data_IF_220105577560
#
_entry.id   IF_220105577560
#
_cell.length_a   1.000
_cell.length_b   1.000
_cell.length_c   1.000
_cell.angle_alpha   90.00
_cell.angle_beta   90.00
_cell.angle_gamma   90.00
#
_symmetry.space_group_name_H-M   'P 1'
#
loop_
_entity.id
_entity.type
_entity.pdbx_description
1 polymer ?
#
# COMPACT_ATOMS: atom_id res chain seq x y z
N UNK A 1 -5.84 7.89 37.27
CA UNK A 1 -4.64 7.66 37.90
C UNK A 1 -3.66 6.43 37.42
N UNK A 2 -2.77 6.72 37.63
CA UNK A 2 -1.08 6.70 37.00
C UNK A 2 -1.11 5.09 37.21
N UNK A 3 -1.43 4.56 36.06
CA UNK A 3 -0.81 3.07 36.08
C UNK A 3 0.83 3.07 35.30
N UNK A 4 1.56 3.13 36.48
CA UNK A 4 3.28 3.36 35.76
C UNK A 4 3.82 1.86 36.44
N UNK A 5 4.60 1.19 35.63
CA UNK A 5 5.57 0.12 35.94
C UNK A 5 6.37 0.79 37.25
N UNK A 6 6.04 -0.23 38.58
CA UNK A 6 6.64 -0.49 39.44
C UNK A 6 7.95 -1.02 39.66
N UNK A 7 9.20 -0.67 39.73
CA UNK A 7 10.30 -1.38 39.87
C UNK A 7 10.49 -1.54 41.35
N UNK A 8 10.87 -2.81 42.39
CA UNK A 8 10.74 -2.10 43.91
C UNK A 8 11.87 -2.61 44.19
N UNK A 9 12.81 -2.01 44.56
CA UNK A 9 14.10 -2.47 44.80
C UNK A 9 14.45 -2.62 46.53
N UNK A 10 14.49 -3.69 47.43
CA UNK A 10 14.84 -3.68 48.31
C UNK A 10 15.86 -4.99 48.74
N UNK A 11 16.30 -4.71 50.09
CA UNK A 11 16.86 -5.49 50.96
C UNK A 11 16.40 -6.45 51.61
N UNK A 12 16.57 -7.78 51.72
CA UNK A 12 15.99 -9.04 52.79
C UNK A 12 17.39 -9.53 52.74
N UNK A 13 17.77 -9.30 54.61
CA UNK A 13 18.83 -9.71 55.00
C UNK A 13 20.25 -9.08 53.97
N UNK A 14 21.34 -9.90 53.64
CA UNK A 14 22.78 -9.77 52.50
C UNK A 14 22.49 -10.27 50.97
N UNK A 15 21.12 -9.68 50.68
CA UNK A 15 20.38 -9.99 49.21
C UNK A 15 19.82 -9.08 49.27
N UNK A 16 20.53 -8.57 47.97
CA UNK A 16 19.23 -7.25 46.85
C UNK A 16 18.42 -8.18 46.17
N UNK A 17 17.45 -7.82 46.18
CA UNK A 17 15.58 -7.96 45.49
C UNK A 17 15.68 -7.48 44.62
N UNK A 18 15.34 -7.70 43.29
CA UNK A 18 14.75 -6.42 42.17
C UNK A 18 13.38 -7.22 41.80
N UNK A 19 12.19 -7.11 42.41
CA UNK A 19 10.94 -7.24 41.86
C UNK A 19 10.63 -5.99 41.21
N UNK A 20 10.11 -6.62 39.76
CA UNK A 20 9.70 -5.71 38.67
C UNK A 20 8.30 -6.71 38.21
N UNK A 21 7.06 -5.17 38.84
CA UNK A 21 5.99 -5.73 38.94
C UNK A 21 5.32 -4.85 37.48
N UNK A 22 5.77 -5.61 36.33
CA UNK A 22 4.88 -5.40 35.10
C UNK A 22 3.26 -5.40 34.98
N UNK A 23 2.59 -4.22 34.77
CA UNK A 23 1.51 -4.47 34.61
C UNK A 23 1.25 -4.95 32.87
N UNK A 24 0.63 -6.37 33.17
CA UNK A 24 0.40 -7.16 31.67
C UNK A 24 -0.56 -5.64 30.68
N UNK A 25 0.16 -5.48 29.78
CA UNK A 25 -0.28 -4.49 28.64
C UNK A 25 -2.29 -4.93 28.58
N UNK A 26 -2.87 -4.07 28.81
CA UNK A 26 -4.23 -4.71 28.67
C UNK A 26 -4.49 -5.17 27.75
N UNK A 27 -5.30 -6.83 27.05
CA UNK A 27 -5.68 -7.68 26.41
C UNK A 27 -5.20 -6.75 25.23
N UNK A 28 -4.81 -6.69 24.34
CA UNK A 28 -4.74 -6.77 23.01
C UNK A 28 -5.69 -7.29 22.14
N UNK A 29 -7.04 -6.58 21.95
CA UNK A 29 -7.83 -7.01 21.65
C UNK A 29 -7.86 -7.22 20.46
N UNK A 30 -7.70 -8.17 19.83
CA UNK A 30 -7.05 -8.60 18.32
C UNK A 30 -8.44 -7.83 17.23
N UNK A 31 -8.73 -7.64 15.75
CA UNK A 31 -9.81 -7.70 15.22
C UNK A 31 -9.25 -8.24 13.62
N UNK A 32 -10.40 -9.25 13.30
CA UNK A 32 -10.42 -10.12 12.38
C UNK A 32 -10.34 -9.43 10.97
N UNK A 33 -9.95 -9.75 9.99
CA UNK A 33 -10.08 -9.13 8.78
C UNK A 33 -11.67 -9.87 7.50
N UNK A 34 -12.14 -9.58 7.45
CA UNK A 34 -13.51 -10.41 6.34
C UNK A 34 -13.63 -9.26 5.07
N UNK A 35 -13.42 -10.28 4.14
CA UNK A 35 -14.23 -9.74 2.93
C UNK A 35 -14.88 -8.61 2.32
N UNK A 36 -14.88 -7.71 2.21
CA UNK A 36 -15.80 -6.86 2.33
C UNK A 36 -16.66 -6.89 0.89
N UNK A 37 -17.72 -7.64 1.19
CA UNK A 37 -18.64 -8.15 0.02
C UNK A 37 -19.14 -7.02 -0.62
N UNK A 38 -18.95 -5.44 -0.94
CA UNK A 38 -19.45 -4.59 -1.57
C UNK A 38 -18.19 -4.06 -2.49
N UNK A 39 -17.24 -4.24 -2.15
CA UNK A 39 -15.58 -4.89 -2.64
C UNK A 39 -15.39 -5.56 -4.02
N UNK A 40 -16.30 -6.44 -3.72
CA UNK A 40 -15.90 -7.67 -4.58
C UNK A 40 -16.25 -7.59 -6.21
N UNK A 41 -14.84 -7.51 -7.34
CA UNK A 41 -15.17 -7.17 -8.58
C UNK A 41 -14.60 -8.14 -9.23
N UNK A 42 -15.45 -8.54 -9.93
CA UNK A 42 -14.86 -9.92 -11.11
C UNK A 42 -14.45 -9.22 -12.27
N UNK A 43 -13.29 -9.47 -12.55
CA UNK A 43 -12.50 -9.06 -13.85
C UNK A 43 -12.45 -10.15 -15.13
N UNK A 44 -12.69 -9.94 -16.60
CA UNK A 44 -12.56 -11.09 -17.32
C UNK A 44 -11.14 -11.07 -17.67
N UNK A 45 -10.85 -12.53 -17.49
CA UNK A 45 -9.06 -12.60 -18.38
C UNK A 45 -8.51 -12.22 -19.23
N UNK A 46 -9.53 -12.34 -20.35
CA UNK A 46 -9.68 -11.28 -21.55
C UNK A 46 -9.31 -10.06 -21.49
N UNK A 47 -10.01 -9.48 -20.52
CA UNK A 47 -9.86 -8.23 -20.31
C UNK A 47 -8.56 -7.82 -19.97
N UNK A 48 -7.85 -8.27 -19.00
CA UNK A 48 -6.93 -7.73 -18.35
C UNK A 48 -5.50 -8.91 -19.46
N UNK A 49 -5.47 -9.20 -20.21
CA UNK A 49 -4.99 -9.81 -21.25
C UNK A 49 -4.71 -8.75 -22.02
N UNK A 50 -5.79 -8.40 -22.84
CA UNK A 50 -6.16 -7.41 -24.09
C UNK A 50 -5.29 -6.38 -23.49
N UNK A 51 -5.64 -6.17 -22.15
CA UNK A 51 -5.55 -4.42 -21.56
C UNK A 51 -3.77 -4.55 -21.78
N UNK A 52 -3.48 -5.90 -20.74
CA UNK A 52 -1.70 -6.16 -20.60
C UNK A 52 -0.99 -5.81 -22.21
N UNK A 53 -1.68 -7.01 -22.96
CA UNK A 53 -0.88 -6.48 -24.67
C UNK A 53 -0.60 -5.39 -25.12
N UNK A 54 -1.85 -4.37 -25.01
CA UNK A 54 -2.16 -3.31 -25.81
C UNK A 54 -1.27 -2.35 -25.28
N UNK A 55 -0.75 -2.33 -23.84
CA UNK A 55 -0.05 -1.42 -23.47
C UNK A 55 1.59 -1.84 -23.21
N UNK A 56 2.02 -3.22 -24.34
CA UNK A 56 3.39 -3.39 -24.13
C UNK A 56 3.47 -3.33 -26.02
N UNK A 57 2.01 -3.35 -26.01
CA UNK A 57 2.63 -2.75 -27.69
C UNK A 57 2.39 -1.11 -28.19
N UNK A 58 2.06 -0.61 -27.02
CA UNK A 58 1.59 1.06 -27.08
C UNK A 58 3.06 1.93 -27.08
N UNK A 59 3.78 1.11 -26.35
CA UNK A 59 5.38 1.27 -25.18
C UNK A 59 5.90 1.98 -26.38
N UNK A 60 6.46 1.04 -27.47
CA UNK A 60 7.45 1.68 -28.92
C UNK A 60 6.64 2.98 -29.72
N UNK A 61 5.36 2.78 -29.43
CA UNK A 61 4.77 4.30 -30.17
C UNK A 61 4.70 5.25 -29.20
N UNK A 62 4.42 5.46 -27.67
CA UNK A 62 5.00 6.58 -27.13
C UNK A 62 5.94 6.61 -26.58
N UNK A 63 7.52 5.72 -26.94
CA UNK A 63 8.77 6.13 -27.11
C UNK A 63 9.05 7.15 -28.08
N UNK A 64 8.12 6.51 -29.48
CA UNK A 64 8.63 7.48 -30.80
C UNK A 64 7.40 8.78 -30.27
N UNK A 65 6.69 8.97 -29.57
CA UNK A 65 5.80 9.93 -29.94
C UNK A 65 6.46 11.20 -28.85
N UNK A 66 6.92 10.67 -27.63
CA UNK A 66 7.55 11.47 -26.85
C UNK A 66 9.19 11.85 -27.35
N UNK A 67 10.05 11.09 -28.46
CA UNK A 67 11.02 11.51 -28.37
C UNK A 67 10.51 12.51 -29.91
N UNK A 68 9.57 12.11 -30.53
CA UNK A 68 9.59 13.53 -31.85
C UNK A 68 9.16 14.42 -31.08
N UNK A 69 8.29 14.77 -29.52
CA UNK A 69 8.00 15.78 -28.91
C UNK A 69 9.07 16.83 -28.39
N UNK A 70 10.07 15.90 -27.77
CA UNK A 70 11.38 16.13 -27.21
C UNK A 70 12.19 16.94 -28.92
N UNK A 71 12.47 16.33 -29.97
CA UNK A 71 13.15 16.40 -31.04
C UNK A 71 12.47 18.73 -31.45
N UNK A 72 10.97 17.98 -31.48
CA UNK A 72 10.18 19.61 -31.88
C UNK A 72 10.27 21.12 -30.62
N UNK A 73 10.27 20.12 -29.62
CA UNK A 73 10.30 21.27 -28.21
C UNK A 73 11.64 21.15 -28.09
N UNK A 74 13.13 20.98 -28.40
CA UNK A 74 14.48 21.42 -28.58
C UNK A 74 14.58 22.08 -29.69
N UNK A 75 14.41 22.33 -31.12
CA UNK A 75 14.23 22.87 -31.90
C UNK A 75 13.31 24.14 -31.63
N UNK A 76 12.40 24.22 -30.94
CA UNK A 76 11.77 25.33 -30.58
C UNK A 76 12.46 25.96 -29.49
N UNK A 77 13.07 25.50 -28.36
CA UNK A 77 13.47 26.19 -27.13
C UNK A 77 14.87 26.99 -27.77
N UNK A 78 15.59 26.19 -28.48
CA UNK A 78 16.50 26.46 -29.02
C UNK A 78 16.55 27.94 -29.84
N UNK A 79 15.37 28.22 -30.25
CA UNK A 79 15.21 29.48 -31.08
C UNK A 79 14.11 30.77 -30.14
N UNK A 80 13.25 30.36 -29.62
CA UNK A 80 12.56 31.41 -28.90
C UNK A 80 11.54 30.99 -27.72
N UNK A 81 10.90 32.05 -27.00
CA UNK A 81 10.51 32.53 -26.12
C UNK A 81 9.27 31.19 -25.64
N UNK A 82 9.09 30.29 -25.53
CA UNK A 82 7.93 29.41 -25.64
C UNK A 82 6.56 29.93 -25.11
N UNK A 83 5.54 29.66 -26.49
CA UNK A 83 4.34 30.29 -26.66
C UNK A 83 3.36 29.18 -25.56
N UNK A 84 2.76 29.42 -24.83
CA UNK A 84 2.02 28.28 -23.56
C UNK A 84 1.12 27.62 -24.21
N UNK A 85 0.16 27.15 -25.49
CA UNK A 85 0.08 26.64 -26.24
C UNK A 85 0.55 25.60 -26.57
N UNK A 86 1.93 24.95 -26.65
CA UNK A 86 3.15 24.08 -26.92
C UNK A 86 3.12 23.73 -25.41
N UNK A 87 3.53 23.93 -24.37
CA UNK A 87 3.73 24.16 -22.81
C UNK A 87 2.59 23.19 -22.53
N UNK A 88 1.27 23.04 -22.99
CA UNK A 88 -0.17 22.77 -22.66
C UNK A 88 -0.16 21.33 -23.27
N UNK A 89 0.47 21.13 -24.71
CA UNK A 89 0.02 19.95 -25.54
C UNK A 89 1.30 19.01 -25.16
N UNK A 90 2.30 19.60 -24.23
CA UNK A 90 3.24 18.57 -23.76
C UNK A 90 3.22 17.95 -22.39
N UNK A 91 2.59 18.79 -21.87
CA UNK A 91 1.95 18.17 -20.38
C UNK A 91 0.64 17.78 -20.44
N UNK A 92 -0.29 17.85 -21.57
CA UNK A 92 -1.58 16.82 -22.20
C UNK A 92 -0.72 15.40 -22.54
N UNK A 93 0.17 15.31 -23.37
CA UNK A 93 0.78 14.22 -23.96
C UNK A 93 1.10 13.25 -22.42
N UNK A 94 2.10 14.09 -21.57
CA UNK A 94 2.80 13.36 -20.50
C UNK A 94 1.87 13.13 -19.42
N UNK A 95 0.74 13.32 -19.15
CA UNK A 95 -0.19 13.28 -18.50
C UNK A 95 -1.41 11.84 -18.66
N UNK A 96 -1.40 12.22 -20.15
CA UNK A 96 -1.91 10.91 -20.80
C UNK A 96 -1.40 9.40 -21.19
N UNK A 97 -0.23 9.91 -21.10
CA UNK A 97 0.77 8.87 -20.85
C UNK A 97 0.96 8.44 -19.71
N UNK A 98 1.40 9.23 -18.68
CA UNK A 98 1.28 8.49 -17.38
C UNK A 98 -0.12 7.97 -16.49
N UNK A 99 -1.32 8.06 -17.23
CA UNK A 99 -2.24 7.34 -17.03
C UNK A 99 -2.36 5.86 -18.04
N UNK A 100 -1.63 5.64 -19.10
CA UNK A 100 -1.60 4.53 -19.77
C UNK A 100 -0.51 4.37 -18.98
N UNK A 101 0.21 4.30 -18.38
CA UNK A 101 1.36 3.88 -17.64
C UNK A 101 1.42 2.86 -16.77
N UNK A 102 0.26 3.86 -16.09
CA UNK A 102 -0.36 3.30 -14.31
C UNK A 102 -1.54 2.11 -14.13
N UNK A 103 -1.97 2.67 -15.57
CA UNK A 103 -3.11 1.17 -15.80
C UNK A 103 -2.83 0.06 -16.38
N UNK A 104 -1.61 0.23 -17.39
CA UNK A 104 -1.12 -1.02 -17.79
C UNK A 104 0.12 -1.72 -16.84
N UNK A 105 0.22 -0.77 -16.66
CA UNK A 105 1.20 -1.76 -15.14
C UNK A 105 0.44 -2.53 -14.36
N UNK A 106 -0.40 -1.80 -13.97
CA UNK A 106 -1.67 -2.74 -13.16
C UNK A 106 -1.63 -3.74 -13.68
N UNK A 107 -3.03 -3.55 -14.76
CA UNK A 107 -2.99 -4.96 -15.41
C UNK A 107 -1.81 -5.90 -15.96
N UNK A 108 -0.71 -5.53 -16.48
CA UNK A 108 0.13 -6.36 -16.32
C UNK A 108 0.40 -7.10 -14.96
N UNK A 109 0.37 -6.85 -13.58
CA UNK A 109 1.00 -7.19 -12.60
C UNK A 109 -0.61 -8.25 -12.15
N UNK A 110 -1.82 -7.96 -12.31
CA UNK A 110 -2.54 -8.82 -12.11
C UNK A 110 -2.20 -10.16 -13.66
N UNK A 111 -1.68 -9.67 -14.58
CA UNK A 111 -1.76 -11.18 -15.79
C UNK A 111 -0.89 -12.21 -15.29
N UNK A 112 0.24 -11.51 -14.53
CA UNK A 112 1.28 -12.08 -13.98
C UNK A 112 1.01 -13.12 -12.80
N UNK A 113 -0.22 -13.48 -12.33
CA UNK A 113 -0.85 -13.96 -11.33
C UNK A 113 -0.86 -15.39 -11.61
N UNK A 114 -0.63 -16.36 -10.89
CA UNK A 114 -0.99 -17.78 -11.13
C UNK A 114 -2.64 -18.45 -10.55
N UNK A 115 -2.77 -19.29 -11.07
CA UNK A 115 -4.18 -19.94 -11.20
C UNK A 115 -4.52 -20.27 -9.43
N UNK A 116 -3.30 -20.90 -8.90
CA UNK A 116 -3.58 -21.14 -7.30
C UNK A 116 -3.07 -20.18 -6.86
N UNK A 117 -2.95 -18.80 -6.83
CA UNK A 117 -1.92 -17.68 -6.35
C UNK A 117 -3.04 -16.19 -6.01
N UNK A 118 -3.10 -15.88 -4.47
CA UNK A 118 -3.97 -14.35 -4.33
C UNK A 118 -2.14 -13.73 -3.75
N UNK A 119 -3.11 -12.63 -4.82
CA UNK A 119 -1.61 -11.40 -4.48
C UNK A 119 -2.39 -10.20 -3.69
N UNK A 120 -1.55 -9.38 -3.27
CA UNK A 120 -2.18 -8.47 -2.83
C UNK A 120 -1.59 -7.21 -3.65
N UNK A 121 -2.02 -6.21 -4.36
CA UNK A 121 -2.22 -5.15 -5.49
C UNK A 121 -2.60 -4.12 -5.01
N UNK A 122 -2.53 -2.94 -4.61
CA UNK A 122 -3.18 -1.63 -4.65
C UNK A 122 -4.12 -1.90 -3.68
N UNK A 123 -3.87 -2.28 -2.21
CA UNK A 123 -5.35 -2.07 -1.37
C UNK A 123 -5.92 -3.44 -1.95
N UNK A 124 -5.86 -4.11 -2.67
CA UNK A 124 -6.89 -5.16 -3.29
C UNK A 124 -6.29 -6.31 -2.95
N UNK A 125 -6.95 -7.39 -2.44
CA UNK A 125 -6.60 -9.14 -3.24
C UNK A 125 -6.98 -9.57 -4.56
N UNK A 126 -6.18 -9.97 -5.18
CA UNK A 126 -6.67 -10.58 -6.42
C UNK A 126 -6.03 -12.09 -6.54
N UNK A 127 -6.97 -12.63 -6.61
CA UNK A 127 -6.86 -14.74 -7.06
C UNK A 127 -7.86 -14.69 -8.45
N UNK A 128 -7.44 -16.01 -8.70
CA UNK A 128 -8.11 -16.69 -9.88
C UNK A 128 -9.44 -17.37 -9.34
N UNK A 129 -10.71 -17.04 -9.70
CA UNK A 129 -11.81 -17.92 -9.97
C UNK A 129 -11.67 -19.71 -10.37
N UNK A 130 -12.32 -20.04 -10.74
CA UNK A 130 -12.44 -21.95 -11.13
C UNK A 130 -12.71 -21.37 -12.27
N UNK A 131 -13.59 -20.62 -12.74
CA UNK A 131 -13.54 -20.02 -14.40
C UNK A 131 -12.32 -19.23 -14.87
N UNK A 132 -10.90 -19.23 -14.01
CA UNK A 132 -10.19 -18.58 -14.73
C UNK A 132 -9.84 -16.89 -14.72
N UNK A 133 -11.01 -16.55 -14.52
CA UNK A 133 -11.55 -15.12 -14.40
C UNK A 133 -9.93 -14.35 -13.19
N UNK A 134 -10.21 -12.86 -12.87
CA UNK A 134 -10.32 -12.49 -11.83
C UNK A 134 -11.16 -12.08 -11.00
N UNK A 135 -10.71 -12.39 -9.66
CA UNK A 135 -11.05 -11.63 -8.61
C UNK A 135 -10.60 -10.65 -7.50
N UNK A 136 -11.32 -9.74 -7.88
CA UNK A 136 -10.91 -8.57 -6.92
C UNK A 136 -11.41 -7.93 -5.71
N UNK A 137 -10.90 -7.90 -4.28
CA UNK A 137 -11.71 -8.22 -3.36
C UNK A 137 -11.15 -7.13 -2.19
N UNK A 138 -11.53 -6.76 -0.88
CA UNK A 138 -10.73 -5.84 0.27
C UNK A 138 -10.95 -6.79 1.03
N UNK A 139 -9.92 -7.43 2.57
CA UNK A 139 -10.50 -6.62 3.63
C UNK A 139 -10.80 -6.07 4.45
N UNK A 140 -11.72 -5.93 5.64
CA UNK A 140 -11.33 -4.72 6.03
C UNK A 140 -12.08 -5.77 7.33
N UNK A 141 -11.73 -4.83 8.30
CA UNK A 141 -12.48 -5.21 9.40
C UNK A 141 -12.65 -3.71 10.84
N UNK A 142 -13.63 -3.90 11.63
CA UNK A 142 -14.13 -2.03 12.71
C UNK A 142 -12.82 -2.46 13.25
N UNK A 143 -12.64 -0.50 13.46
CA UNK A 143 -11.62 -0.39 14.18
C UNK A 143 -12.08 -0.44 15.51
N UNK A 144 -10.89 -1.34 16.68
CA UNK A 144 -11.19 -1.74 18.03
C UNK A 144 -11.06 -0.49 19.14
N UNK A 145 -10.35 0.65 18.43
CA UNK A 145 -9.86 1.88 19.38
C UNK A 145 -10.75 2.25 20.42
N UNK A 146 -10.68 3.14 21.61
CA UNK A 146 -11.30 3.58 22.13
C UNK A 146 -12.56 5.19 21.54
N UNK A 147 -13.66 5.06 21.54
CA UNK A 147 -14.05 5.90 20.64
C UNK A 147 -13.94 6.26 18.75
N UNK A 148 -13.38 5.07 18.22
CA UNK A 148 -13.14 5.20 17.18
C UNK A 148 -14.30 4.06 16.22
N UNK A 149 -15.07 4.59 15.89
CA UNK A 149 -16.08 4.07 14.30
C UNK A 149 -15.47 3.78 12.73
N UNK A 150 -14.42 3.78 13.06
CA UNK A 150 -13.19 3.80 11.58
C UNK A 150 -13.45 2.20 11.04
N UNK A 151 -12.46 2.11 9.92
CA UNK A 151 -12.68 0.91 9.06
C UNK A 151 -10.76 0.85 8.84
N UNK A 152 -10.82 -0.45 9.26
CA UNK A 152 -9.22 -0.72 9.18
C UNK A 152 -9.37 -1.33 7.59
N UNK A 153 -8.39 -1.06 7.06
CA UNK A 153 -8.13 -1.55 5.75
C UNK A 153 -6.62 -2.06 5.38
N UNK A 154 -6.59 -3.03 5.18
CA UNK A 154 -4.83 -3.48 4.58
C UNK A 154 -4.15 -2.84 3.48
N UNK A 155 -2.64 -2.50 3.86
CA UNK A 155 -2.59 -1.88 2.86
C UNK A 155 -0.81 -2.08 3.38
N UNK A 156 0.00 -1.83 2.17
CA UNK A 156 1.43 -1.86 2.69
C UNK A 156 2.04 -0.79 3.99
N UNK A 157 3.50 -1.83 4.03
CA UNK A 157 3.85 -1.14 5.67
C UNK A 157 4.67 0.47 5.27
N UNK A 158 5.15 1.14 5.97
CA UNK A 158 6.01 2.24 5.75
C UNK A 158 7.12 1.64 5.24
N UNK A 159 7.71 2.72 4.51
CA UNK A 159 9.41 1.98 3.75
C UNK A 159 10.53 1.84 4.61
N UNK A 160 10.42 1.80 6.10
CA UNK A 160 11.31 1.80 6.90
C UNK A 160 10.84 0.20 7.68
N UNK A 161 9.48 -0.13 7.74
CA UNK A 161 9.40 -1.28 7.97
C UNK A 161 8.88 -2.47 7.55
N UNK A 162 9.11 -2.16 5.92
CA UNK A 162 8.42 -3.45 4.97
C UNK A 162 9.37 -4.58 5.27
N UNK A 163 10.66 -4.12 5.84
CA UNK A 163 11.73 -4.93 6.10
C UNK A 163 11.25 -6.72 7.27
N UNK A 164 10.04 -6.20 7.95
CA UNK A 164 9.59 -7.19 8.96
C UNK A 164 8.32 -7.18 8.77
N UNK A 165 7.74 -6.29 7.84
CA UNK A 165 5.94 -7.21 7.72
C UNK A 165 5.83 -6.69 6.35
N UNK A 166 4.98 -7.88 6.22
CA UNK A 166 4.35 -7.97 4.66
C UNK A 166 3.39 -6.82 4.37
N UNK A 167 2.38 -6.99 5.49
CA UNK A 167 1.32 -6.04 5.39
C UNK A 167 0.50 -5.42 6.59
N UNK A 168 0.29 -4.75 6.66
CA UNK A 168 -0.46 -3.70 7.55
C UNK A 168 -1.74 -3.00 7.73
N UNK A 169 -2.68 -3.12 8.72
CA UNK A 169 -3.45 -2.46 8.98
C UNK A 169 -4.18 -1.19 9.49
N UNK A 170 -4.17 -0.14 8.57
CA UNK A 170 -4.41 1.17 9.08
C UNK A 170 -6.14 1.68 9.20
N UNK A 171 -6.42 2.24 10.64
CA UNK A 171 -7.56 2.96 9.99
C UNK A 171 -8.22 3.74 9.47
N UNK A 172 -9.21 4.40 9.00
CA UNK A 172 -9.46 5.43 8.08
C UNK A 172 -9.82 6.79 8.56
N UNK A 173 -10.25 6.35 10.13
CA UNK A 173 -10.31 7.72 10.75
C UNK A 173 -9.29 7.79 11.60
N UNK A 174 -8.78 7.36 12.28
CA UNK A 174 -7.57 6.90 13.26
C UNK A 174 -6.38 7.38 12.45
N UNK A 175 -6.06 7.03 10.90
CA UNK A 175 -4.83 6.79 10.29
C UNK A 175 -3.85 6.56 11.15
N UNK A 176 -2.17 6.99 10.84
CA UNK A 176 -1.07 6.46 11.78
C UNK A 176 -1.06 6.16 12.87
N UNK A 177 -2.37 6.58 13.62
CA UNK A 177 -2.49 6.44 15.15
C UNK A 177 -3.06 4.66 15.26
N UNK A 178 -3.91 4.46 14.72
CA UNK A 178 -4.62 3.20 14.67
C UNK A 178 -3.79 2.26 13.73
N UNK A 179 -2.99 1.60 13.88
CA UNK A 179 -2.49 0.89 13.06
C UNK A 179 -2.30 -0.84 13.76
N UNK A 180 -2.11 -1.52 12.90
CA UNK A 180 -2.39 -3.14 12.83
C UNK A 180 -1.41 -3.98 12.26
N UNK A 181 -0.72 -4.79 12.84
CA UNK A 181 0.14 -5.71 12.38
C UNK A 181 -0.85 -6.91 12.11
N UNK A 182 -0.81 -7.26 10.70
CA UNK A 182 -1.30 -8.38 9.87
C UNK A 182 -0.80 -9.22 9.69
N UNK A 183 -1.52 -10.68 10.51
CA UNK A 183 -1.08 -12.02 10.05
C UNK A 183 -1.76 -12.44 8.85
N UNK A 184 -1.14 -13.78 8.72
CA UNK A 184 -1.40 -14.89 8.08
C UNK A 184 -2.83 -14.94 8.05
N UNK A 185 -3.33 -15.31 8.89
CA UNK A 185 -5.01 -15.34 9.40
C UNK A 185 -5.74 -14.96 9.16
N UNK A 186 -5.38 -13.15 8.71
CA UNK A 186 -6.37 -12.12 8.65
C UNK A 186 -6.68 -11.52 10.11
N UNK A 187 -5.40 -11.67 11.12
CA UNK A 187 -5.87 -11.64 12.11
C UNK A 187 -5.15 -10.02 12.47
N UNK A 188 -5.59 -8.70 12.62
CA UNK A 188 -5.06 -7.85 13.32
C UNK A 188 -5.00 -7.77 14.67
N UNK A 189 -3.13 -7.35 15.13
CA UNK A 189 -2.90 -6.72 16.85
C UNK A 189 -2.59 -5.75 16.03
N UNK A 190 -2.66 -4.45 17.13
CA UNK A 190 -2.17 -3.24 17.48
C UNK A 190 -0.56 -3.03 17.53
N UNK A 191 -0.62 -2.38 16.41
CA UNK A 191 1.01 -2.15 16.80
C UNK A 191 1.51 -0.83 16.42
N UNK A 192 2.44 0.06 16.57
CA UNK A 192 2.92 1.21 16.23
C UNK A 192 3.54 0.82 15.73
N UNK A 193 3.89 1.55 14.21
CA UNK A 193 5.17 1.90 13.06
C UNK A 193 5.64 2.84 12.86
N UNK A 194 7.01 2.52 12.16
CA UNK A 194 7.79 3.88 11.87
C UNK A 194 7.15 4.75 11.00
N UNK A 195 6.65 5.48 10.67
CA UNK A 195 6.45 6.25 9.37
C UNK A 195 6.97 7.41 8.99
N UNK A 196 8.59 7.95 9.59
CA UNK A 196 9.31 8.94 9.23
C UNK A 196 9.91 8.33 8.19
N UNK A 197 10.47 9.05 7.07
CA UNK A 197 11.06 8.88 5.60
C UNK A 197 11.99 8.36 6.05
N UNK A 198 12.60 7.35 5.03
CA UNK A 198 14.11 6.85 5.31
C UNK A 198 15.02 8.35 5.25
N UNK A 199 15.79 8.12 5.94
CA UNK A 199 16.86 9.26 5.63
C UNK A 199 17.79 9.13 4.28
N UNK A 200 17.78 9.53 3.42
CA UNK A 200 18.02 10.00 2.40
C UNK A 200 19.52 9.66 2.66
N UNK A 201 20.53 8.58 2.06
CA UNK A 201 22.24 8.89 2.24
C UNK A 201 22.22 10.03 1.63
N UNK A 202 22.68 11.07 2.49
CA UNK A 202 23.40 12.69 1.95
C UNK A 202 24.82 11.62 1.14
N UNK A 203 25.23 12.20 -0.32
CA UNK A 203 25.90 11.65 -0.95
C UNK A 203 27.18 11.24 -0.31
#
# INVERSE_FOLDING_TARGET
MSDGNRINIGSIGDANHINIAQNQAPERTSIQFVIDPRSVERVSRGSVIKGAVAFFLALPALALSVMSILADALGILSYFNVESRILAYLIMAVAMGGVMLCNGKRKMATASIAPDQARFIDGRWVERDESGDYLLYRNTAPCNYENCHGTVRIQMPPPREQHNHDLIGVCDIGGRQHTYRVDFNGVGERQHFDWRPLEQNKP
#
